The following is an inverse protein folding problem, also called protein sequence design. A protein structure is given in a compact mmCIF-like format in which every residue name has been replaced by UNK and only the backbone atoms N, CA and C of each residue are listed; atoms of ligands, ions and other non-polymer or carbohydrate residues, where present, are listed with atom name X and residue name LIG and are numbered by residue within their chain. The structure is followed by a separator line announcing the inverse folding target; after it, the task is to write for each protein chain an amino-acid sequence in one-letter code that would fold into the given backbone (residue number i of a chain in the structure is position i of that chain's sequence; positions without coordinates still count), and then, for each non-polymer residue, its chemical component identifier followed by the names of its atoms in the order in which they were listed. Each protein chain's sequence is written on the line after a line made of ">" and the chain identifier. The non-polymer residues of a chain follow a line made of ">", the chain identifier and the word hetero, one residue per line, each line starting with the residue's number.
data_IF_571525109874
#
_entry.id   IF_571525109874
#
_cell.length_a   1.000
_cell.length_b   1.000
_cell.length_c   1.000
_cell.angle_alpha   90.00
_cell.angle_beta   90.00
_cell.angle_gamma   90.00
#
_symmetry.space_group_name_H-M   'P 1'
#
loop_
_entity.id
_entity.type
_entity.pdbx_description
1 polymer ?
#
# COMPACT_ATOMS: atom_id res chain seq x y z
N UNK A 1 18.05 -8.43 -33.20
CA UNK A 1 17.36 -9.11 -33.71
C UNK A 1 18.20 -10.33 -35.17
N UNK A 2 19.22 -9.86 -35.35
CA UNK A 2 20.23 -10.45 -36.56
C UNK A 2 20.48 -11.86 -35.69
N UNK A 3 20.46 -12.30 -34.49
CA UNK A 3 21.35 -13.61 -33.65
C UNK A 3 19.99 -14.72 -33.68
N UNK A 4 18.68 -14.41 -34.12
CA UNK A 4 17.22 -14.97 -34.16
C UNK A 4 17.31 -15.89 -35.22
N UNK A 5 17.65 -15.36 -36.51
CA UNK A 5 17.97 -15.48 -37.84
C UNK A 5 19.12 -16.80 -37.63
N UNK A 6 19.89 -16.77 -37.42
CA UNK A 6 21.00 -17.48 -37.75
C UNK A 6 20.87 -19.16 -36.73
N UNK A 7 19.51 -19.27 -35.87
CA UNK A 7 18.99 -19.77 -34.93
C UNK A 7 18.08 -20.88 -36.14
N UNK A 8 17.11 -20.55 -36.71
CA UNK A 8 15.98 -21.06 -37.37
C UNK A 8 17.12 -21.21 -38.67
N UNK A 9 17.83 -21.20 -39.73
CA UNK A 9 18.47 -21.81 -40.50
C UNK A 9 19.69 -22.84 -40.17
N UNK A 10 20.05 -23.07 -38.79
CA UNK A 10 20.77 -24.30 -38.67
C UNK A 10 19.58 -25.72 -37.82
N UNK A 11 18.32 -24.87 -37.77
CA UNK A 11 16.99 -26.06 -37.43
C UNK A 11 16.76 -26.68 -38.41
N UNK A 12 16.84 -25.69 -39.83
CA UNK A 12 15.88 -25.81 -41.21
C UNK A 12 17.30 -27.50 -41.61
N UNK A 13 18.33 -27.09 -41.54
CA UNK A 13 19.50 -28.01 -41.76
C UNK A 13 19.23 -29.40 -41.48
N UNK A 14 19.11 -29.38 -39.60
CA UNK A 14 18.87 -30.82 -39.18
C UNK A 14 17.73 -31.66 -39.53
N UNK A 15 16.59 -31.34 -40.14
CA UNK A 15 15.25 -31.78 -40.13
C UNK A 15 15.81 -32.57 -41.80
N UNK A 16 16.62 -32.83 -42.82
CA UNK A 16 16.32 -32.99 -43.73
C UNK A 16 17.21 -33.98 -44.12
N UNK A 17 17.64 -34.53 -42.90
CA UNK A 17 18.93 -35.78 -42.89
C UNK A 17 18.26 -37.17 -41.91
N UNK A 18 16.99 -37.41 -42.44
CA UNK A 18 16.95 -39.24 -42.58
C UNK A 18 16.91 -39.63 -40.89
N UNK A 19 15.67 -40.41 -40.49
CA UNK A 19 15.50 -41.83 -39.67
C UNK A 19 13.94 -41.16 -39.28
N UNK A 20 13.12 -41.68 -39.60
CA UNK A 20 11.73 -42.10 -39.39
C UNK A 20 11.05 -42.25 -37.82
N UNK A 21 12.24 -42.23 -37.23
CA UNK A 21 11.76 -42.65 -35.64
C UNK A 21 11.85 -41.34 -34.78
N UNK A 22 12.75 -41.10 -35.05
CA UNK A 22 13.47 -39.13 -34.16
C UNK A 22 12.07 -38.28 -34.14
N UNK A 23 11.74 -38.05 -35.47
CA UNK A 23 10.76 -37.12 -35.62
C UNK A 23 9.58 -37.26 -34.98
N UNK A 24 8.67 -38.79 -34.07
CA UNK A 24 7.80 -38.75 -33.44
C UNK A 24 7.92 -38.40 -32.41
N UNK A 25 9.01 -38.70 -31.56
CA UNK A 25 9.81 -38.41 -30.42
C UNK A 25 9.58 -37.02 -29.71
N UNK A 26 10.50 -36.23 -31.27
CA UNK A 26 10.73 -34.89 -31.05
C UNK A 26 9.13 -33.97 -31.14
N UNK A 27 8.46 -34.29 -31.92
CA UNK A 27 6.94 -33.57 -31.70
C UNK A 27 5.98 -33.72 -30.29
N UNK A 28 6.39 -35.06 -29.94
CA UNK A 28 5.36 -35.75 -28.96
C UNK A 28 6.32 -35.00 -27.63
N UNK A 29 7.70 -34.49 -27.59
CA UNK A 29 8.17 -34.00 -26.08
C UNK A 29 7.53 -32.37 -26.42
N UNK A 30 7.72 -31.98 -27.91
CA UNK A 30 7.11 -30.04 -27.97
C UNK A 30 5.47 -30.27 -28.04
N UNK A 31 4.72 -30.92 -27.76
CA UNK A 31 3.43 -31.13 -27.63
C UNK A 31 3.12 -30.97 -26.10
N UNK A 32 4.12 -32.10 -25.18
CA UNK A 32 3.80 -32.19 -24.12
C UNK A 32 4.52 -30.38 -23.15
N UNK A 33 5.79 -29.90 -23.53
CA UNK A 33 6.32 -28.86 -23.15
C UNK A 33 5.41 -27.65 -23.40
N UNK A 34 4.49 -27.47 -24.47
CA UNK A 34 3.32 -26.64 -24.61
C UNK A 34 2.27 -26.91 -23.98
N UNK A 35 1.93 -27.52 -23.46
CA UNK A 35 0.81 -28.15 -22.38
C UNK A 35 1.15 -28.12 -21.41
N UNK A 36 2.60 -28.29 -20.89
CA UNK A 36 3.09 -27.45 -19.45
C UNK A 36 2.84 -26.19 -19.22
N UNK A 37 3.69 -25.54 -20.74
CA UNK A 37 3.58 -23.93 -20.31
C UNK A 37 2.34 -22.86 -20.23
N UNK A 38 0.94 -24.10 -20.51
CA UNK A 38 -0.25 -23.00 -20.90
C UNK A 38 -0.80 -23.49 -18.98
N UNK A 39 -0.28 -23.87 -18.53
CA UNK A 39 -0.88 -24.35 -17.04
C UNK A 39 -0.25 -23.59 -16.07
N UNK A 40 0.95 -22.27 -16.46
CA UNK A 40 1.83 -21.28 -15.46
C UNK A 40 1.19 -19.95 -15.71
N UNK A 41 -0.19 -19.78 -16.23
CA UNK A 41 -0.79 -19.07 -15.61
C UNK A 41 -0.60 -18.13 -14.64
N UNK A 42 -0.36 -17.12 -14.45
CA UNK A 42 -0.14 -16.07 -13.36
C UNK A 42 -1.28 -16.32 -12.59
N UNK A 43 -1.27 -16.41 -11.18
CA UNK A 43 -2.34 -16.83 -10.34
C UNK A 43 -3.34 -15.47 -10.09
N UNK A 44 -4.76 -15.81 -10.41
CA UNK A 44 -5.83 -14.62 -10.77
C UNK A 44 -5.05 -13.97 -9.22
N UNK A 45 -4.84 -12.79 -9.83
CA UNK A 45 -4.32 -11.56 -8.75
C UNK A 45 -6.21 -11.45 -7.92
N UNK A 46 -6.39 -12.20 -6.53
CA UNK A 46 -7.82 -12.49 -5.51
C UNK A 46 -7.46 -10.80 -5.42
N UNK A 47 -8.16 -9.71 -5.60
CA UNK A 47 -8.44 -8.60 -4.73
C UNK A 47 -8.11 -8.85 -3.30
N UNK A 48 -6.95 -8.53 -2.27
CA UNK A 48 -7.00 -8.95 -1.25
C UNK A 48 -8.26 -8.03 -0.43
N UNK A 49 -9.21 -9.45 0.16
CA UNK A 49 -9.92 -8.59 1.02
C UNK A 49 -9.50 -8.28 2.01
N UNK A 50 -9.83 -6.94 3.03
CA UNK A 50 -9.00 -6.60 4.70
C UNK A 50 -10.22 -7.43 5.19
N UNK A 51 -9.91 -8.53 5.66
CA UNK A 51 -10.59 -9.12 6.88
C UNK A 51 -11.26 -8.32 7.78
N UNK A 52 -12.40 -8.23 7.65
CA UNK A 52 -13.28 -7.10 8.98
C UNK A 52 -12.48 -7.54 10.59
N UNK A 53 -12.46 -8.43 10.98
CA UNK A 53 -11.98 -8.90 11.99
C UNK A 53 -10.47 -8.33 12.17
N UNK A 54 -9.03 -7.99 11.34
CA UNK A 54 -8.13 -7.54 11.66
C UNK A 54 -8.34 -6.17 12.08
N UNK A 55 -9.31 -5.40 11.14
CA UNK A 55 -9.57 -4.00 11.36
C UNK A 55 -10.74 -4.10 13.29
N UNK A 56 -11.38 -4.83 13.51
CA UNK A 56 -12.09 -5.19 14.46
C UNK A 56 -11.06 -5.08 15.63
N UNK A 57 -9.65 -6.11 15.33
CA UNK A 57 -8.49 -6.66 16.26
C UNK A 57 -8.06 -5.03 17.06
N UNK A 58 -7.48 -4.48 15.72
CA UNK A 58 -6.96 -3.11 15.78
C UNK A 58 -7.96 -2.16 16.77
N UNK A 59 -9.29 -2.21 16.87
CA UNK A 59 -10.36 -1.43 17.20
C UNK A 59 -10.59 -1.68 18.39
N UNK A 60 -10.59 -2.51 18.95
CA UNK A 60 -10.59 -3.38 20.40
C UNK A 60 -9.71 -2.94 21.57
N UNK A 61 -8.47 -2.67 20.80
CA UNK A 61 -6.87 -1.97 21.53
C UNK A 61 -6.76 -0.49 21.64
N UNK A 62 -8.09 0.11 21.32
CA UNK A 62 -8.56 1.50 21.57
C UNK A 62 -9.53 1.90 22.01
N UNK A 63 -10.50 1.15 22.25
CA UNK A 63 -11.74 1.44 22.90
C UNK A 63 -11.78 2.48 24.09
N UNK A 64 -12.43 3.80 23.70
CA UNK A 64 -12.06 4.37 25.11
C UNK A 64 -13.33 4.30 26.08
N UNK A 65 -13.20 4.40 27.04
CA UNK A 65 -14.12 4.12 28.45
C UNK A 65 -15.40 5.32 28.04
N UNK A 66 -16.53 4.44 27.98
CA UNK A 66 -17.95 4.86 27.68
C UNK A 66 -18.05 5.80 28.96
N UNK A 67 -17.76 7.25 28.06
CA UNK A 67 -18.75 8.26 29.01
C UNK A 67 -18.71 9.66 28.07
N UNK A 68 -19.96 10.11 27.75
CA UNK A 68 -20.03 11.19 26.93
C UNK A 68 -18.87 12.60 26.78
N UNK A 69 -17.78 11.87 26.86
CA UNK A 69 -17.03 12.85 26.98
C UNK A 69 -16.21 13.27 25.29
N UNK A 70 -16.16 15.04 25.47
CA UNK A 70 -15.50 15.75 24.22
C UNK A 70 -14.58 15.04 23.52
N UNK A 71 -14.90 15.07 22.33
CA UNK A 71 -13.61 14.75 21.21
C UNK A 71 -12.10 14.95 22.19
N UNK A 72 -11.41 13.92 21.95
CA UNK A 72 -9.96 13.97 22.72
C UNK A 72 -9.32 12.97 22.20
N UNK A 73 -8.59 13.70 21.12
CA UNK A 73 -7.55 12.83 20.70
C UNK A 73 -6.69 12.21 22.10
N UNK A 74 -5.81 10.77 22.22
CA UNK A 74 -5.01 10.53 23.26
C UNK A 74 -4.11 10.94 22.84
N UNK A 75 -3.25 11.08 24.00
CA UNK A 75 -1.74 11.66 23.88
C UNK A 75 -0.58 10.64 23.10
N UNK A 76 -0.98 9.70 22.94
CA UNK A 76 0.08 8.89 22.26
C UNK A 76 -0.84 7.26 21.56
N UNK A 77 -0.37 7.06 20.32
CA UNK A 77 -1.01 5.65 19.96
C UNK A 77 -0.10 5.51 19.30
N UNK A 78 -0.30 3.66 18.90
CA UNK A 78 1.04 2.64 18.26
C UNK A 78 -0.26 1.77 17.79
N UNK A 79 0.45 1.67 16.07
CA UNK A 79 0.16 0.38 15.52
C UNK A 79 0.72 0.00 15.36
N UNK A 80 0.36 -2.00 15.29
CA UNK A 80 1.71 -2.72 14.82
C UNK A 80 2.21 -3.44 13.80
N UNK A 81 2.33 -2.73 12.61
CA UNK A 81 1.96 -2.57 11.01
C UNK A 81 2.30 -4.16 10.79
N UNK A 82 3.30 -4.89 11.21
CA UNK A 82 3.99 -5.59 10.94
C UNK A 82 2.47 -6.79 11.35
N UNK A 83 1.66 -6.96 11.73
CA UNK A 83 0.36 -7.61 11.99
C UNK A 83 -0.59 -7.26 11.30
N UNK A 84 -0.45 -6.27 10.15
CA UNK A 84 -1.13 -5.63 9.46
C UNK A 84 -1.12 -6.07 7.67
N UNK A 85 -1.11 -7.58 7.57
CA UNK A 85 -0.96 -8.45 6.25
C UNK A 85 -1.67 -7.63 5.24
N UNK A 86 -2.38 -6.92 5.16
CA UNK A 86 -2.99 -6.15 4.11
C UNK A 86 -2.36 -4.16 3.56
N UNK A 87 -1.80 -4.06 4.82
CA UNK A 87 -0.67 -3.20 5.03
C UNK A 87 0.87 -3.39 3.71
N UNK A 88 1.29 -4.52 4.69
CA UNK A 88 2.49 -5.34 4.39
C UNK A 88 2.29 -5.65 2.48
N UNK A 89 1.38 -6.21 2.21
CA UNK A 89 1.02 -6.38 0.68
C UNK A 89 1.17 -5.34 -0.27
N UNK A 90 0.83 -4.19 0.14
CA UNK A 90 0.06 -3.01 -0.43
C UNK A 90 1.60 -2.35 -0.74
N UNK A 91 2.93 -2.36 0.29
CA UNK A 91 3.54 -2.21 0.18
C UNK A 91 5.06 -3.52 -0.88
N UNK A 92 4.37 -4.29 -1.23
CA UNK A 92 4.92 -5.50 -1.80
C UNK A 92 4.69 -5.02 -3.55
N UNK A 93 3.93 -4.63 -4.17
CA UNK A 93 3.25 -4.29 -5.25
C UNK A 93 3.95 -3.35 -5.67
N UNK A 94 4.68 -3.88 -6.96
CA UNK A 94 5.72 -2.91 -7.83
C UNK A 94 5.21 -1.63 -8.06
N UNK A 95 5.40 -0.56 -8.13
CA UNK A 95 5.61 0.78 -8.68
C UNK A 95 4.50 0.22 -10.30
N UNK A 96 3.85 0.70 -11.03
CA UNK A 96 3.46 0.63 -12.22
C UNK A 96 4.67 1.13 -13.46
N UNK A 97 5.46 0.44 -14.21
CA UNK A 97 6.22 1.23 -14.98
C UNK A 97 6.05 2.49 -15.84
N UNK A 98 6.65 3.16 -15.82
CA UNK A 98 5.78 4.44 -16.22
C UNK A 98 5.90 5.96 -14.87
N UNK A 99 5.56 5.01 -14.12
CA UNK A 99 5.13 6.20 -13.09
C UNK A 99 6.17 6.92 -12.37
N UNK A 100 5.75 8.40 -11.87
CA UNK A 100 6.97 8.96 -11.26
C UNK A 100 6.80 8.71 -9.81
N UNK A 101 6.71 7.59 -9.26
CA UNK A 101 7.00 7.16 -7.86
C UNK A 101 6.45 7.78 -6.83
N UNK A 102 5.33 8.70 -6.88
CA UNK A 102 4.46 9.29 -6.31
C UNK A 102 3.06 8.75 -5.40
N UNK A 103 2.85 9.53 -4.52
CA UNK A 103 1.53 8.87 -3.36
C UNK A 103 0.19 8.43 -4.34
N UNK A 104 -0.10 9.06 -5.42
CA UNK A 104 -0.84 8.87 -6.12
C UNK A 104 -1.10 7.46 -7.25
N UNK A 105 0.35 7.56 -7.30
CA UNK A 105 1.25 6.13 -8.21
C UNK A 105 0.92 4.97 -7.17
N UNK A 106 1.28 5.02 -5.84
CA UNK A 106 0.98 4.17 -5.25
C UNK A 106 -0.22 3.79 -4.78
N UNK A 107 -1.36 5.15 -4.72
CA UNK A 107 -2.48 4.63 -4.39
C UNK A 107 -2.89 3.92 -6.07
N UNK A 108 -2.75 3.98 -7.08
CA UNK A 108 -3.47 3.29 -8.39
C UNK A 108 -3.00 2.34 -8.60
N UNK A 109 -1.62 1.18 -7.22
CA UNK A 109 -0.93 0.07 -7.44
C UNK A 109 -1.56 -0.89 -6.50
N UNK A 110 -2.29 -0.31 -5.16
CA UNK A 110 -2.81 -0.49 -4.18
C UNK A 110 -4.17 -0.76 -4.46
N UNK A 111 -5.10 0.18 -5.12
CA UNK A 111 -5.87 0.26 -5.89
C UNK A 111 -6.53 -1.37 -6.66
N UNK A 112 -5.45 -1.88 -6.97
CA UNK A 112 -5.39 -3.22 -7.94
C UNK A 112 -5.43 -4.55 -6.91
N UNK A 113 -4.95 -3.94 -6.16
CA UNK A 113 -4.65 -5.19 -4.87
C UNK A 113 -5.63 -5.18 -3.80
N UNK A 114 -6.06 -4.13 -3.64
CA UNK A 114 -7.32 -4.16 -2.38
C UNK A 114 -8.49 -3.60 -2.48
N UNK A 115 -9.53 -4.06 -1.98
CA UNK A 115 -10.78 -3.78 -1.83
C UNK A 115 -10.72 -2.50 -1.83
N UNK A 116 -10.81 -1.78 -0.65
CA UNK A 116 -10.94 -0.49 -0.46
C UNK A 116 -9.49 0.48 0.14
N UNK A 117 -9.20 1.88 -1.21
CA UNK A 117 -7.91 2.19 -0.76
C UNK A 117 -8.76 3.57 -0.99
N UNK A 118 -8.33 4.79 0.07
CA UNK A 118 -8.93 5.96 -0.08
C UNK A 118 -7.49 7.11 -0.01
N UNK A 119 -7.15 8.26 -0.77
CA UNK A 119 -6.66 9.20 -1.23
C UNK A 119 -7.45 10.43 -0.22
N UNK A 120 -6.59 10.97 1.20
CA UNK A 120 -7.14 12.15 1.58
C UNK A 120 -6.27 12.94 1.06
N UNK A 121 -6.75 14.20 0.65
CA UNK A 121 -6.25 15.43 0.44
C UNK A 121 -6.62 16.45 1.62
N UNK A 122 -5.17 17.60 2.01
CA UNK A 122 -5.83 18.71 3.05
C UNK A 122 -5.66 18.14 4.38
N UNK A 123 -4.67 17.04 4.36
CA UNK A 123 -4.53 16.38 6.10
C UNK A 123 -3.98 17.60 6.86
N UNK A 124 -4.26 17.63 8.15
CA UNK A 124 -3.57 18.07 9.00
C UNK A 124 -2.86 16.90 9.72
N UNK A 125 -1.68 16.84 11.01
CA UNK A 125 -1.35 16.16 11.32
C UNK A 125 -2.27 15.86 12.75
N UNK A 126 -3.15 16.30 13.37
CA UNK A 126 -4.32 15.64 14.11
C UNK A 126 -4.90 14.88 13.60
N UNK A 127 -5.95 15.09 12.10
CA UNK A 127 -6.35 13.99 11.71
C UNK A 127 -5.30 12.79 11.39
N UNK A 128 -4.33 12.98 10.94
CA UNK A 128 -3.03 11.48 10.79
C UNK A 128 -3.23 10.69 12.20
N UNK A 129 -2.77 11.79 13.23
CA UNK A 129 -2.72 10.61 14.54
C UNK A 129 -4.68 10.57 14.91
N UNK A 130 -5.60 11.05 14.74
CA UNK A 130 -6.66 10.63 14.65
C UNK A 130 -6.92 9.46 13.88
N UNK A 131 -6.71 8.69 12.90
CA UNK A 131 -6.32 8.04 11.90
C UNK A 131 -5.48 6.44 13.14
N UNK A 132 -4.90 7.11 13.20
CA UNK A 132 -3.40 5.64 14.06
C UNK A 132 -4.04 5.47 15.58
N UNK A 133 -4.56 6.47 16.33
CA UNK A 133 -5.83 6.29 17.11
C UNK A 133 -6.81 5.44 16.98
N UNK A 134 -7.03 5.56 16.16
CA UNK A 134 -8.23 4.36 15.48
C UNK A 134 -7.91 3.47 14.95
N UNK A 135 -6.70 2.68 14.75
CA UNK A 135 -6.10 1.91 14.30
C UNK A 135 -6.17 2.01 13.03
N UNK A 136 -6.07 2.38 11.80
CA UNK A 136 -5.73 2.77 10.58
C UNK A 136 -4.50 3.09 10.30
N UNK A 137 -3.33 3.03 10.05
CA UNK A 137 -1.87 3.61 9.55
C UNK A 137 -2.47 4.50 8.56
N UNK A 138 -1.71 5.94 8.40
CA UNK A 138 -1.97 6.72 7.30
C UNK A 138 -0.50 6.53 6.72
N UNK A 139 -0.61 5.92 5.49
CA UNK A 139 0.62 5.82 4.03
C UNK A 139 1.36 7.24 3.88
N UNK A 140 1.96 7.52 3.87
CA UNK A 140 2.28 8.93 3.23
C UNK A 140 3.39 9.25 3.08
N UNK A 141 4.01 10.49 1.87
CA UNK A 141 4.71 10.00 1.43
C UNK A 141 5.68 11.95 1.81
N UNK A 142 7.19 11.35 2.30
CA UNK A 142 7.94 12.16 2.78
C UNK A 142 9.28 12.34 1.77
N UNK A 143 9.98 13.66 2.41
CA UNK A 143 10.81 13.95 1.36
C UNK A 143 11.93 14.19 2.78
N UNK A 144 12.63 13.32 3.35
CA UNK A 144 14.05 13.68 4.56
C UNK A 144 14.94 14.47 4.02
N UNK A 145 15.97 15.56 4.95
CA UNK A 145 16.73 15.99 3.93
C UNK A 145 18.12 15.14 3.07
N UNK A 146 18.36 15.43 2.32
CA UNK A 146 19.34 14.96 1.35
C UNK A 146 18.78 13.66 0.83
N UNK A 147 17.90 13.43 0.50
CA UNK A 147 16.78 11.63 -0.08
C UNK A 147 16.08 12.07 -0.64
N UNK A 148 15.79 10.89 -1.67
CA UNK A 148 14.52 11.20 -2.14
C UNK A 148 13.21 10.78 -1.83
N UNK A 149 12.27 11.04 -2.26
CA UNK A 149 11.07 11.21 -1.59
C UNK A 149 10.62 9.72 -1.39
N UNK A 150 10.25 9.21 0.15
CA UNK A 150 9.99 7.57 0.20
C UNK A 150 8.42 7.94 0.67
N UNK A 151 8.11 6.69 0.77
CA UNK A 151 6.76 6.44 1.36
C UNK A 151 6.67 5.59 2.10
N UNK A 152 6.34 5.78 3.26
CA UNK A 152 6.30 5.29 4.38
C UNK A 152 4.83 5.44 5.26
N UNK A 153 4.48 4.47 6.09
CA UNK A 153 3.33 4.47 6.79
C UNK A 153 3.16 5.07 8.54
N UNK A 154 2.58 5.66 8.80
CA UNK A 154 3.01 5.75 10.00
C UNK A 154 2.55 4.45 11.10
N UNK A 155 3.29 5.33 12.14
CA UNK A 155 3.07 3.23 12.77
C UNK A 155 2.86 4.26 14.20
N UNK A 156 3.23 5.39 14.86
CA UNK A 156 2.28 5.68 16.45
C UNK A 156 3.24 7.24 16.24
N UNK A 157 2.60 8.02 17.41
CA UNK A 157 2.38 9.37 17.81
C UNK A 157 2.90 9.09 19.26
N UNK A 158 3.73 10.56 19.64
CA UNK A 158 3.65 10.56 21.18
C UNK A 158 3.79 12.26 21.25
N UNK A 159 2.71 12.95 21.85
CA UNK A 159 2.19 14.36 22.41
C UNK A 159 3.69 14.74 22.92
N UNK A 160 3.60 13.83 24.29
CA UNK A 160 4.90 14.87 25.16
C UNK A 160 6.38 14.89 24.33
N UNK A 161 5.96 13.99 23.67
CA UNK A 161 7.60 13.76 23.42
C UNK A 161 7.58 15.02 21.76
N UNK A 162 6.48 14.92 21.64
CA UNK A 162 6.63 15.77 20.09
C UNK A 162 6.94 15.28 18.89
N UNK A 163 6.84 13.81 19.17
CA UNK A 163 7.05 12.91 17.81
C UNK A 163 6.29 12.38 16.95
N UNK A 164 6.73 11.74 15.92
CA UNK A 164 5.70 10.92 14.95
C UNK A 164 6.48 9.43 14.44
N UNK A 165 6.34 8.75 14.37
CA UNK A 165 7.08 7.66 14.04
C UNK A 165 6.56 6.86 12.53
N UNK A 166 7.80 7.02 11.90
CA UNK A 166 7.55 6.07 10.16
C UNK A 166 8.31 5.12 10.17
N UNK A 167 7.41 3.91 9.27
CA UNK A 167 8.02 2.51 8.84
C UNK A 167 7.66 2.04 7.81
N UNK A 168 8.78 1.56 7.10
CA UNK A 168 8.32 0.23 6.01
C UNK A 168 7.69 -0.38 6.65
N UNK A 169 6.58 -1.42 6.22
CA UNK A 169 5.64 -2.56 6.97
C UNK A 169 6.11 -3.57 6.72
N UNK A 170 7.35 -3.78 5.61
CA UNK A 170 8.19 -4.95 5.08
C UNK A 170 9.89 -4.73 5.94
N UNK A 171 9.92 -3.88 6.52
CA UNK A 171 11.04 -3.33 7.54
C UNK A 171 10.90 -3.46 9.00
N UNK A 172 12.01 -4.04 9.35
CA UNK A 172 12.21 -3.73 10.93
C UNK A 172 12.94 -2.01 10.90
N UNK A 173 12.84 -1.48 9.87
CA UNK A 173 13.56 -0.27 10.13
C UNK A 173 12.10 1.18 10.79
N UNK A 174 12.55 1.48 12.09
CA UNK A 174 11.38 2.58 12.22
C UNK A 174 11.84 4.37 12.40
N UNK A 175 11.26 5.03 11.84
CA UNK A 175 12.14 6.26 11.87
C UNK A 175 11.17 7.48 12.77
N UNK A 176 12.14 7.81 13.64
CA UNK A 176 11.39 8.85 14.47
C UNK A 176 11.73 10.73 14.19
N UNK A 177 10.62 11.20 14.34
CA UNK A 177 11.16 12.88 13.57
C UNK A 177 9.70 13.33 14.47
N UNK A 178 10.66 14.52 14.73
CA UNK A 178 10.01 15.86 15.13
C UNK A 178 8.49 15.68 14.31
N UNK A 179 7.44 16.35 15.05
CA UNK A 179 6.34 17.06 14.47
C UNK A 179 6.52 17.93 12.90
N UNK A 180 7.29 18.92 13.56
CA UNK A 180 7.90 19.77 13.03
C UNK A 180 8.24 19.52 11.44
N UNK A 181 9.63 18.63 11.63
CA UNK A 181 10.24 17.90 10.61
C UNK A 181 9.34 16.73 9.77
N UNK A 182 8.91 16.25 10.32
CA UNK A 182 7.47 15.73 9.88
C UNK A 182 6.86 16.52 8.43
N UNK A 183 6.07 17.49 9.31
CA UNK A 183 5.27 18.28 8.64
C UNK A 183 6.03 19.07 7.78
N UNK A 184 7.00 19.59 7.58
CA UNK A 184 7.96 20.24 6.82
C UNK A 184 8.33 18.87 5.48
N UNK A 185 8.74 17.73 5.87
CA UNK A 185 8.88 16.32 4.90
C UNK A 185 7.67 16.10 4.14
N UNK A 186 6.76 16.08 4.79
CA UNK A 186 5.43 15.57 4.20
C UNK A 186 4.56 16.53 3.14
N UNK A 187 4.75 18.01 3.34
CA UNK A 187 4.61 18.74 2.96
C UNK A 187 4.68 19.58 1.84
N UNK A 188 5.95 18.89 1.62
CA UNK A 188 6.93 19.36 1.13
C UNK A 188 6.48 18.17 -0.50
N UNK A 189 6.59 16.71 -0.30
CA UNK A 189 6.60 15.49 -0.50
C UNK A 189 5.15 15.45 -1.36
N UNK A 190 4.32 15.69 -0.07
CA UNK A 190 2.72 15.52 -0.80
C UNK A 190 1.66 16.10 -0.62
N UNK A 191 2.26 17.37 -0.22
CA UNK A 191 1.02 18.10 0.01
C UNK A 191 -0.06 18.36 0.70
N UNK A 192 0.21 17.84 2.04
CA UNK A 192 -0.52 16.77 3.09
C UNK A 192 -1.41 15.74 2.89
N UNK A 193 -1.00 15.09 1.62
CA UNK A 193 -1.62 13.88 1.22
C UNK A 193 -1.29 12.89 2.18
N UNK A 194 -2.25 11.51 2.53
CA UNK A 194 -1.83 10.49 2.67
C UNK A 194 -3.01 9.28 2.17
N UNK A 195 -2.57 7.82 1.87
CA UNK A 195 -3.24 6.80 1.69
C UNK A 195 -3.90 5.87 2.84
N UNK A 196 -4.99 6.01 2.71
CA UNK A 196 -5.62 4.99 3.80
C UNK A 196 -6.53 3.53 2.66
N UNK A 197 -6.01 1.97 3.74
CA UNK A 197 -7.00 0.92 3.35
C UNK A 197 -7.45 1.03 4.27
N UNK A 198 -8.70 0.43 3.49
CA UNK A 198 -10.07 0.75 5.30
C UNK A 198 -10.76 -0.33 4.38
N UNK A 199 -11.34 -0.68 5.29
CA UNK A 199 -13.01 -2.04 5.28
C UNK A 199 -13.80 -2.14 4.24
N UNK A 200 -14.25 -0.43 4.19
CA UNK A 200 -14.99 -0.20 3.84
C UNK A 200 -14.65 1.15 2.49
N UNK A 201 -15.23 1.64 1.75
CA UNK A 201 -15.27 2.86 1.14
C UNK A 201 -15.53 3.96 1.78
N UNK A 202 -14.62 5.03 1.60
CA UNK A 202 -14.78 6.31 2.50
C UNK A 202 -14.78 7.18 1.65
N UNK A 203 -16.22 8.44 1.96
CA UNK A 203 -16.12 9.66 1.92
C UNK A 203 -15.98 10.68 2.93
N UNK A 204 -15.74 11.55 2.10
CA UNK A 204 -15.80 12.67 3.72
C UNK A 204 -16.34 12.96 4.42
N UNK A 205 -17.83 12.08 4.41
CA UNK A 205 -18.61 12.65 5.35
C UNK A 205 -18.28 11.20 6.05
N UNK A 206 -18.10 10.22 5.86
CA UNK A 206 -17.31 8.98 6.64
C UNK A 206 -16.27 8.87 7.16
N UNK A 207 -15.10 9.93 7.07
CA UNK A 207 -13.75 10.74 7.61
C UNK A 207 -14.17 10.91 8.94
N UNK A 208 -15.92 12.06 8.82
CA UNK A 208 -15.82 13.02 9.52
C UNK A 208 -16.40 11.86 10.95
N UNK A 209 -17.54 10.98 10.37
CA UNK A 209 -18.28 10.46 11.43
C UNK A 209 -17.21 9.07 12.17
N UNK A 210 -15.82 8.72 11.07
CA UNK A 210 -15.33 7.72 12.01
C UNK A 210 -14.44 8.54 13.33
N UNK A 211 -13.97 9.96 12.66
CA UNK A 211 -13.10 10.85 13.60
C UNK A 211 -13.19 11.64 14.41
N UNK A 212 -14.53 12.08 13.85
CA UNK A 212 -15.78 12.67 15.17
C UNK A 212 -15.40 12.50 16.44
N UNK A 213 -15.06 11.26 17.04
CA UNK A 213 -14.80 10.97 18.88
C UNK A 213 -13.38 11.54 19.22
N UNK A 214 -12.59 11.63 17.95
CA UNK A 214 -11.47 12.43 18.21
C UNK A 214 -11.17 13.51 18.66
N UNK A 215 -11.76 14.21 17.27
CA UNK A 215 -11.87 15.65 16.63
C UNK A 215 -13.23 16.64 16.41
N UNK A 216 -12.71 17.91 16.79
CA UNK A 216 -13.63 18.64 16.09
C UNK A 216 -14.32 18.53 15.04
N UNK A 217 -15.33 19.28 14.82
CA UNK A 217 -15.77 19.25 13.06
C UNK A 217 -15.35 20.21 12.25
N UNK A 218 -14.79 21.44 12.99
CA UNK A 218 -13.77 22.10 12.50
C UNK A 218 -12.55 21.85 11.97
N UNK A 219 -12.17 20.71 12.54
CA UNK A 219 -10.71 19.81 12.10
C UNK A 219 -10.79 19.65 10.62
N UNK A 220 -12.36 18.98 10.25
CA UNK A 220 -12.69 18.35 8.69
C UNK A 220 -12.77 19.53 7.64
N UNK A 221 -12.84 20.62 8.24
CA UNK A 221 -12.69 21.80 7.24
C UNK A 221 -11.71 21.31 6.07
N UNK A 222 -12.61 21.66 4.48
CA UNK A 222 -11.13 21.42 3.67
C UNK A 222 -10.43 20.05 3.44
N UNK A 223 -11.14 18.66 3.68
CA UNK A 223 -10.63 17.57 3.58
C UNK A 223 -11.04 17.12 2.17
N UNK A 224 -10.39 16.48 1.19
CA UNK A 224 -10.97 16.05 0.45
C UNK A 224 -10.78 14.29 0.05
N UNK A 225 -11.96 13.79 0.14
CA UNK A 225 -11.53 11.66 -0.29
C UNK A 225 -11.87 11.50 -1.38
N UNK A 226 -10.84 11.14 -1.57
CA UNK A 226 -10.93 10.42 -3.05
C UNK A 226 -10.53 8.39 -3.11
N UNK A 227 -12.09 7.81 -3.15
CA UNK A 227 -12.21 6.24 -3.04
C UNK A 227 -12.77 6.06 -4.16
N UNK A 228 -12.44 4.53 -4.66
CA UNK A 228 -13.55 3.72 -5.90
C UNK A 228 -13.67 2.37 -5.27
#
# INVERSE_FOLDING_TARGET
>A
MKHYLSYLRKFRQSLLRGSSYSTVRACVALLVFALLAISCGPPPQGQYHVPETALAAAERNTQPPSGESQATLPDSATIQLQRLPYVRNAFKAPPRVGSRGGLDDFYATTRGTVQHVAVISNCSLDILKAFIAKGWPPIVMVQLQGRSPEILSLSDYNDPSGEISLQNPNSSTKRRLSYTDFEASWSKASRNKCVLITPQRLSDIDVQKVLGRYLPTEAFQGIRVRSR
#
